data_IF_110456101295
#
_entry.id   IF_110456101295
#
_cell.length_a   1.000
_cell.length_b   1.000
_cell.length_c   1.000
_cell.angle_alpha   90.00
_cell.angle_beta   90.00
_cell.angle_gamma   90.00
#
_symmetry.space_group_name_H-M   'P 1'
#
loop_
_entity.id
_entity.type
_entity.pdbx_description
1 polymer ?
#
# COMPACT_ATOMS: atom_id res chain seq x y z
N UNK A 1 -47.55 -18.77 -11.78
CA UNK A 1 -46.48 -18.43 -12.10
C UNK A 1 -45.74 -17.09 -11.60
N UNK A 2 -46.05 -15.97 -12.30
CA UNK A 2 -45.51 -15.11 -11.94
C UNK A 2 -44.75 -14.41 -10.62
N UNK A 3 -45.76 -14.90 -9.71
CA UNK A 3 -45.49 -13.95 -7.82
C UNK A 3 -44.04 -14.95 -7.76
N UNK A 4 -43.82 -16.66 -8.30
CA UNK A 4 -42.71 -17.30 -7.81
C UNK A 4 -41.24 -16.58 -8.41
N UNK A 5 -41.53 -16.43 -9.79
CA UNK A 5 -40.77 -15.50 -10.41
C UNK A 5 -39.83 -14.19 -10.04
N UNK A 6 -40.76 -13.53 -9.59
CA UNK A 6 -40.40 -12.27 -8.56
C UNK A 6 -40.03 -12.46 -7.36
N UNK A 7 -40.39 -13.45 -6.68
CA UNK A 7 -39.66 -13.65 -5.26
C UNK A 7 -38.14 -13.86 -5.45
N UNK A 8 -37.86 -15.01 -6.74
CA UNK A 8 -36.88 -15.45 -7.52
C UNK A 8 -35.79 -14.16 -7.58
N UNK A 9 -36.29 -13.02 -8.20
CA UNK A 9 -35.31 -12.36 -8.88
C UNK A 9 -35.05 -11.28 -7.50
N UNK A 10 -35.89 -10.87 -6.64
CA UNK A 10 -36.24 -10.39 -5.72
C UNK A 10 -35.07 -10.76 -4.73
N UNK A 11 -34.72 -12.06 -4.69
CA UNK A 11 -33.52 -12.64 -3.76
C UNK A 11 -32.22 -12.34 -4.70
N UNK A 12 -32.05 -12.67 -5.91
CA UNK A 12 -31.18 -12.56 -6.57
C UNK A 12 -30.56 -11.43 -5.92
N UNK A 13 -31.49 -10.31 -6.64
CA UNK A 13 -31.12 -8.84 -6.35
C UNK A 13 -30.65 -8.55 -4.74
N UNK A 14 -31.29 -8.93 -3.83
CA UNK A 14 -30.92 -8.83 -2.50
C UNK A 14 -29.70 -9.37 -2.25
N UNK A 15 -29.33 -10.34 -2.71
CA UNK A 15 -28.08 -10.77 -2.58
C UNK A 15 -27.06 -10.36 -2.77
N UNK A 16 -27.11 -9.83 -4.44
CA UNK A 16 -26.45 -8.99 -5.06
C UNK A 16 -26.14 -8.20 -4.62
N UNK A 17 -26.98 -6.91 -3.87
CA UNK A 17 -26.66 -5.83 -3.41
C UNK A 17 -26.03 -6.37 -1.77
N UNK A 18 -26.19 -7.02 -1.18
CA UNK A 18 -25.55 -7.85 -0.11
C UNK A 18 -23.78 -8.15 -0.29
N UNK A 19 -23.52 -8.65 -1.41
CA UNK A 19 -21.94 -9.40 -1.36
C UNK A 19 -21.64 -8.06 -2.02
N UNK A 20 -22.79 -6.77 -3.12
CA UNK A 20 -21.53 -5.75 -3.13
C UNK A 20 -21.20 -4.51 -1.91
N UNK A 21 -22.33 -4.47 -1.01
CA UNK A 21 -22.05 -3.96 0.00
C UNK A 21 -20.81 -4.86 1.02
N UNK A 22 -21.22 -6.17 0.91
CA UNK A 22 -19.92 -6.74 2.00
C UNK A 22 -18.40 -6.77 1.45
N UNK A 23 -18.67 -7.03 0.57
CA UNK A 23 -16.87 -6.71 -0.63
C UNK A 23 -16.46 -5.02 -0.16
N UNK A 24 -17.55 -3.93 -0.25
CA UNK A 24 -17.27 -3.05 -0.02
C UNK A 24 -16.81 -2.31 1.40
N UNK A 25 -17.26 -2.77 2.22
CA UNK A 25 -17.91 -2.43 3.75
C UNK A 25 -16.20 -2.17 4.37
N UNK A 26 -15.62 -3.02 4.19
CA UNK A 26 -14.39 -3.30 5.09
C UNK A 26 -13.32 -3.35 4.16
N UNK A 27 -13.22 -2.93 3.34
CA UNK A 27 -11.81 -2.35 2.53
C UNK A 27 -11.18 -1.39 3.06
N UNK A 28 -10.24 -1.62 3.35
CA UNK A 28 -9.19 0.07 3.79
C UNK A 28 -9.15 0.95 2.61
N UNK A 29 -8.86 1.58 3.02
CA UNK A 29 -8.74 3.18 1.96
C UNK A 29 -7.59 3.32 1.68
N UNK A 30 -6.96 2.85 0.81
CA UNK A 30 -4.92 2.99 1.07
C UNK A 30 -4.64 3.98 -0.44
N UNK A 31 -3.81 4.30 -0.12
CA UNK A 31 -2.80 4.54 -1.62
C UNK A 31 -1.38 3.88 -1.65
N UNK A 32 -1.05 4.15 -2.20
CA UNK A 32 0.12 3.20 -2.72
C UNK A 32 1.36 4.52 -3.14
N UNK A 33 2.50 3.96 -2.57
CA UNK A 33 3.87 4.98 -2.80
C UNK A 33 4.86 4.03 -3.59
N UNK A 34 4.39 5.17 -4.78
CA UNK A 34 5.26 4.62 -6.01
C UNK A 34 4.07 4.59 -7.28
N UNK A 35 5.02 4.96 -8.62
CA UNK A 35 3.82 5.42 -9.74
C UNK A 35 4.22 4.53 -10.92
N UNK A 36 5.24 3.41 -10.78
CA UNK A 36 5.69 2.77 -11.82
C UNK A 36 4.74 1.07 -12.17
N UNK A 37 6.01 0.33 -12.77
CA UNK A 37 5.14 -0.92 -12.70
C UNK A 37 5.06 -1.60 -11.26
N UNK A 38 5.78 -1.32 -10.27
CA UNK A 38 5.62 -1.88 -9.19
C UNK A 38 4.32 -1.48 -8.50
N UNK A 39 4.04 -0.31 -8.79
CA UNK A 39 2.52 0.07 -8.38
C UNK A 39 1.38 -0.66 -8.98
N UNK A 40 1.92 -0.86 -10.44
CA UNK A 40 0.26 -1.17 -11.22
C UNK A 40 0.41 -2.56 -10.29
N UNK A 41 1.30 -3.47 -10.21
CA UNK A 41 1.01 -4.77 -9.84
C UNK A 41 0.82 -4.58 -8.53
N UNK A 42 1.09 -4.15 -7.62
CA UNK A 42 0.34 -3.75 -6.19
C UNK A 42 -0.91 -3.56 -6.42
N UNK A 43 -1.51 -2.81 -7.51
CA UNK A 43 -2.85 -2.49 -7.59
C UNK A 43 -3.40 -3.70 -8.11
N UNK A 44 -3.07 -4.47 -8.68
CA UNK A 44 -3.87 -5.69 -9.39
C UNK A 44 -3.54 -7.09 -8.00
N UNK A 45 -2.96 -7.04 -7.42
CA UNK A 45 -3.01 -7.60 -6.48
C UNK A 45 -3.51 -7.35 -5.21
N UNK A 46 -3.77 -6.21 -4.96
CA UNK A 46 -5.15 -5.79 -3.69
C UNK A 46 -6.21 -5.94 -4.24
N UNK A 47 -6.82 -5.81 -5.85
CA UNK A 47 -8.12 -6.20 -6.45
C UNK A 47 -8.13 -7.81 -6.18
N UNK A 48 -6.81 -8.50 -6.18
CA UNK A 48 -6.96 -9.60 -6.57
C UNK A 48 -7.29 -10.73 -5.09
N UNK A 49 -7.05 -10.02 -4.05
CA UNK A 49 -6.61 -10.60 -2.68
C UNK A 49 -8.82 -10.60 -2.16
N UNK A 50 -9.66 -11.88 -1.87
CA UNK A 50 -10.72 -12.04 -1.35
C UNK A 50 -10.71 -12.45 -0.22
N UNK A 51 -11.48 -12.09 1.32
CA UNK A 51 -12.38 -10.66 0.68
C UNK A 51 -11.20 -9.61 0.55
N UNK A 52 -11.88 -8.38 -0.24
CA UNK A 52 -10.99 -7.24 -0.94
C UNK A 52 -10.46 -6.58 0.63
N UNK A 53 -9.47 -6.54 0.97
CA UNK A 53 -8.51 -5.66 2.21
C UNK A 53 -8.23 -4.15 1.83
N UNK A 54 -7.73 -4.08 0.79
CA UNK A 54 -7.99 -2.54 0.75
C UNK A 54 -8.61 -1.97 -0.55
N UNK A 55 -8.88 -0.79 -0.51
CA UNK A 55 -9.78 0.15 -1.77
C UNK A 55 -8.68 1.22 -2.31
N UNK A 56 -7.78 1.09 -3.51
CA UNK A 56 -7.05 1.99 -3.71
C UNK A 56 -7.30 3.34 -4.42
N UNK A 57 -7.13 4.36 -3.73
CA UNK A 57 -7.38 5.53 -3.61
C UNK A 57 -6.74 6.76 -4.47
N UNK A 58 -5.32 6.23 -4.46
CA UNK A 58 -4.38 7.24 -5.47
C UNK A 58 -2.85 6.48 -5.13
N UNK A 59 -1.89 7.46 -5.74
CA UNK A 59 -0.89 6.91 -5.78
C UNK A 59 -0.32 8.09 -5.21
N UNK A 60 1.32 7.87 -4.58
CA UNK A 60 2.29 8.78 -4.08
C UNK A 60 3.73 8.80 -4.80
N UNK A 61 3.93 9.65 -5.52
CA UNK A 61 5.43 9.50 -6.45
C UNK A 61 6.25 11.03 -5.88
N UNK A 62 7.65 10.75 -6.03
CA UNK A 62 8.32 11.35 -6.06
C UNK A 62 8.54 12.77 -6.93
N UNK A 63 7.68 12.43 -8.02
CA UNK A 63 7.70 13.60 -8.86
C UNK A 63 7.31 15.13 -8.87
N UNK A 64 7.51 16.21 -9.33
CA UNK A 64 7.08 17.47 -9.25
C UNK A 64 5.53 17.59 -9.50
N UNK A 65 5.15 17.78 -8.71
CA UNK A 65 3.56 17.76 -8.88
C UNK A 65 3.18 18.42 -10.01
N UNK A 66 2.41 17.42 -11.06
CA UNK A 66 1.57 17.52 -12.03
C UNK A 66 0.10 17.37 -12.01
N UNK A 67 -0.40 18.69 -11.70
CA UNK A 67 -1.90 18.50 -11.54
C UNK A 67 -3.04 17.92 -12.20
N UNK A 68 -2.77 17.06 -13.29
CA UNK A 68 -3.38 16.08 -13.60
C UNK A 68 -3.12 14.53 -14.30
N UNK A 69 -1.75 13.54 -13.44
CA UNK A 69 -1.06 12.86 -13.15
C UNK A 69 -2.36 11.46 -13.08
N UNK A 70 -2.36 10.66 -13.41
CA UNK A 70 -3.17 9.55 -13.27
C UNK A 70 -2.55 8.57 -13.57
N UNK A 71 -2.84 7.27 -12.78
CA UNK A 71 -2.20 5.86 -12.71
C UNK A 71 -3.39 4.87 -12.33
N UNK A 72 -4.00 4.13 -13.30
CA UNK A 72 -5.29 3.41 -13.10
C UNK A 72 -6.06 4.17 -13.03
N UNK A 73 -6.56 5.56 -13.41
CA UNK A 73 -7.62 6.06 -13.23
C UNK A 73 -7.64 6.81 -12.07
N UNK A 74 -6.68 7.05 -11.26
CA UNK A 74 -6.39 7.61 -9.75
C UNK A 74 -5.13 8.47 -9.79
N UNK A 75 -5.20 9.45 -9.07
CA UNK A 75 -4.51 10.58 -8.87
C UNK A 75 -3.35 9.96 -8.66
N UNK A 76 -2.43 10.97 -8.82
CA UNK A 76 -0.88 10.86 -8.44
C UNK A 76 -0.57 12.03 -7.45
N UNK A 77 -0.61 11.90 -6.39
CA UNK A 77 0.12 13.03 -5.53
C UNK A 77 1.52 12.71 -5.03
N UNK A 78 1.84 14.31 -5.25
CA UNK A 78 3.55 14.66 -5.01
C UNK A 78 4.16 14.36 -3.65
N UNK A 79 5.05 13.99 -3.18
CA UNK A 79 5.56 13.93 -1.79
C UNK A 79 5.81 15.38 -1.28
N UNK A 80 5.75 16.85 -2.43
CA UNK A 80 5.99 17.69 -1.93
C UNK A 80 4.81 18.70 -1.76
N UNK A 81 3.80 17.86 -1.97
CA UNK A 81 1.93 18.63 -1.03
C UNK A 81 1.87 17.63 0.50
N UNK A 82 1.29 18.86 0.76
CA UNK A 82 0.82 18.31 2.09
C UNK A 82 0.20 16.76 2.40
N UNK A 83 0.77 15.48 2.06
CA UNK A 83 0.14 14.47 2.29
C UNK A 83 -0.79 14.07 3.32
N UNK A 84 0.01 14.40 4.51
CA UNK A 84 -0.89 14.30 6.05
C UNK A 84 -2.46 14.41 5.64
N UNK A 85 -2.36 16.17 5.11
CA UNK A 85 -4.23 16.28 4.82
C UNK A 85 -4.68 15.77 4.00
N UNK A 86 -3.79 15.07 2.51
CA UNK A 86 -4.83 14.71 1.68
C UNK A 86 -5.20 13.39 2.42
N UNK A 87 -4.23 12.53 2.82
CA UNK A 87 -4.77 11.77 3.45
C UNK A 87 -6.04 11.48 4.60
N UNK A 88 -5.72 12.67 5.64
CA UNK A 88 -6.98 12.99 6.44
C UNK A 88 -8.30 13.28 5.77
N UNK A 89 -8.58 14.38 4.71
CA UNK A 89 -9.50 14.69 3.82
C UNK A 89 -9.98 12.88 2.95
N UNK A 90 -9.22 12.42 2.82
CA UNK A 90 -9.91 11.23 1.99
C UNK A 90 -10.09 9.74 3.02
N UNK A 91 -9.31 9.91 4.33
CA UNK A 91 -9.81 8.90 5.32
C UNK A 91 -8.79 8.02 4.81
N UNK A 92 -7.85 7.91 4.60
CA UNK A 92 -6.97 6.72 4.47
C UNK A 92 -6.28 6.21 5.68
N UNK A 93 -6.71 4.99 5.32
CA UNK A 93 -5.97 4.27 7.11
C UNK A 93 -4.47 3.09 6.37
N UNK A 94 -4.24 3.18 5.27
CA UNK A 94 -3.35 2.21 5.04
C UNK A 94 -2.35 2.95 3.74
N UNK A 95 -1.09 2.45 3.79
CA UNK A 95 0.09 2.89 2.63
C UNK A 95 0.78 2.00 2.50
N UNK A 96 0.39 1.35 0.90
CA UNK A 96 1.08 0.33 0.42
C UNK A 96 2.60 0.56 -0.17
N UNK A 97 3.90 0.38 0.27
CA UNK A 97 4.94 0.81 -0.16
C UNK A 97 4.77 -0.10 -1.46
N UNK A 98 5.62 0.64 -2.29
CA UNK A 98 6.19 -0.42 -3.65
C UNK A 98 7.09 -1.30 -3.64
N UNK A 99 8.09 -2.20 -3.95
CA UNK A 99 8.80 -2.41 -3.40
C UNK A 99 9.96 -2.15 -4.55
N UNK A 100 10.19 -1.92 -5.85
CA UNK A 100 11.06 -0.27 -5.84
C UNK A 100 11.50 1.06 -5.32
N UNK A 101 10.35 1.18 -4.43
CA UNK A 101 10.52 2.17 -4.00
C UNK A 101 10.68 1.96 -2.55
N UNK A 102 10.94 1.40 -1.90
CA UNK A 102 11.01 0.68 -0.67
C UNK A 102 12.37 1.79 -0.12
N UNK A 103 13.91 1.22 -0.19
CA UNK A 103 14.72 2.53 -0.12
C UNK A 103 14.15 3.69 -0.14
N UNK A 104 13.71 4.36 -0.63
CA UNK A 104 12.99 6.04 -1.06
C UNK A 104 12.38 6.04 0.01
N UNK A 105 11.45 5.19 0.32
CA UNK A 105 10.48 5.23 1.35
C UNK A 105 10.88 5.35 2.78
N UNK A 106 11.88 4.38 3.36
CA UNK A 106 12.72 3.97 3.91
C UNK A 106 13.63 5.77 4.55
N UNK A 107 14.87 6.08 3.33
CA UNK A 107 15.36 7.10 3.62
C UNK A 107 14.24 8.10 3.96
N UNK A 108 13.37 8.63 3.64
CA UNK A 108 12.40 9.64 4.14
C UNK A 108 11.49 9.49 5.35
N UNK A 109 12.15 9.64 6.19
CA UNK A 109 12.01 9.99 7.80
C UNK A 109 11.05 10.87 8.07
N UNK A 110 10.45 11.93 7.50
CA UNK A 110 9.74 12.96 7.64
C UNK A 110 7.99 12.69 7.20
N UNK A 111 8.29 11.77 5.72
CA UNK A 111 7.26 11.27 5.54
C UNK A 111 6.70 9.97 6.44
N UNK A 112 7.29 9.10 6.85
CA UNK A 112 7.01 7.91 8.07
C UNK A 112 6.76 8.52 9.37
N UNK A 113 7.16 9.67 9.68
CA UNK A 113 6.80 10.31 10.85
C UNK A 113 5.36 11.15 11.19
N UNK A 114 5.72 11.37 9.83
CA UNK A 114 3.89 12.05 9.08
C UNK A 114 2.56 10.93 9.70
N UNK A 115 2.96 9.84 8.62
CA UNK A 115 2.31 9.45 8.53
C UNK A 115 2.36 8.25 10.17
N UNK A 116 2.17 8.25 10.82
CA UNK A 116 2.35 7.42 12.31
C UNK A 116 1.80 8.05 12.96
N UNK A 117 2.21 9.40 12.95
CA UNK A 117 1.40 10.68 13.71
C UNK A 117 -0.27 10.57 13.04
N UNK A 118 -0.21 10.52 11.66
CA UNK A 118 -1.59 10.47 11.15
C UNK A 118 -2.03 9.24 11.49
N UNK A 119 -2.08 8.10 11.88
CA UNK A 119 -2.17 6.92 12.95
C UNK A 119 -2.69 5.77 11.53
N UNK A 120 -1.75 6.05 10.31
CA UNK A 120 -2.04 5.16 8.68
C UNK A 120 -1.10 3.96 9.35
N UNK A 121 -1.30 2.87 8.68
CA UNK A 121 -0.98 1.41 9.03
C UNK A 121 0.08 1.35 7.40
N UNK A 122 1.11 1.37 7.71
CA UNK A 122 2.18 0.85 6.67
C UNK A 122 2.62 -0.62 6.32
N UNK A 123 2.31 -0.88 4.89
CA UNK A 123 2.61 -2.00 4.52
C UNK A 123 3.47 -2.14 3.34
N UNK A 124 4.47 -2.68 3.52
CA UNK A 124 5.63 -3.08 2.24
C UNK A 124 5.39 -4.45 1.78
N UNK A 125 5.94 -4.60 0.52
CA UNK A 125 6.05 -5.79 -0.18
C UNK A 125 7.40 -6.90 0.08
N UNK A 126 6.66 -8.18 0.92
CA UNK A 126 7.86 -8.94 1.21
C UNK A 126 9.64 -9.14 0.09
N UNK A 127 8.78 -9.28 -1.39
CA UNK A 127 9.62 -9.70 -2.25
C UNK A 127 10.99 -8.49 -2.58
N UNK A 128 10.84 -7.28 -2.39
CA UNK A 128 11.23 -6.15 -3.45
C UNK A 128 12.82 -6.65 -4.05
N UNK A 129 13.65 -7.57 -2.95
CA UNK A 129 14.90 -7.84 -4.07
C UNK A 129 14.62 -8.78 -5.33
N UNK A 130 14.10 -9.92 -5.37
CA UNK A 130 13.32 -10.44 -6.18
C UNK A 130 12.64 -9.93 -7.26
N UNK A 131 12.46 -8.77 -7.28
CA UNK A 131 11.38 -7.44 -8.39
C UNK A 131 12.45 -6.62 -8.65
N UNK A 132 13.76 -6.65 -8.06
CA UNK A 132 14.69 -6.50 -9.02
C UNK A 132 15.50 -7.38 -9.63
N UNK A 133 15.37 -8.27 -9.96
CA UNK A 133 16.24 -9.40 -10.39
C UNK A 133 15.38 -9.99 -11.74
N UNK A 134 14.13 -10.31 -11.61
CA UNK A 134 13.33 -10.81 -12.54
C UNK A 134 11.99 -9.89 -12.92
N UNK A 135 12.19 -9.20 -14.12
CA UNK A 135 11.17 -8.93 -14.78
C UNK A 135 9.94 -9.80 -14.69
N UNK A 136 10.31 -10.60 -14.29
CA UNK A 136 8.66 -11.60 -14.25
C UNK A 136 7.28 -10.68 -13.18
N UNK A 137 6.33 -10.32 -13.86
CA UNK A 137 5.40 -9.47 -13.34
C UNK A 137 4.33 -10.72 -12.51
N UNK A 138 4.26 -11.83 -12.69
CA UNK A 138 3.39 -12.69 -12.39
C UNK A 138 3.58 -13.27 -10.66
N UNK A 139 4.70 -12.60 -9.84
CA UNK A 139 4.55 -13.34 -8.63
C UNK A 139 3.61 -12.53 -7.95
N UNK A 140 2.87 -13.11 -6.95
CA UNK A 140 1.74 -13.23 -6.19
C UNK A 140 2.63 -12.02 -4.77
N UNK A 141 2.51 -10.82 -5.00
CA UNK A 141 2.99 -9.75 -3.84
C UNK A 141 2.18 -9.86 -2.71
N UNK A 142 3.47 -10.52 -1.83
CA UNK A 142 2.78 -10.82 -0.36
C UNK A 142 3.09 -9.49 0.23
N UNK A 143 1.88 -8.88 1.09
CA UNK A 143 1.79 -7.28 1.61
C UNK A 143 2.28 -7.59 2.82
N UNK A 144 3.18 -7.02 3.71
CA UNK A 144 3.29 -7.15 5.07
C UNK A 144 2.80 -5.88 5.65
N UNK A 145 1.80 -5.94 7.20
CA UNK A 145 2.34 -5.13 7.98
C UNK A 145 3.43 -4.47 8.70
N UNK A 146 3.90 -3.46 9.00
CA UNK A 146 5.34 -3.35 9.12
C UNK A 146 4.78 -2.01 10.60
N UNK A 147 5.69 -2.86 11.51
CA UNK A 147 5.50 -2.09 13.24
C UNK A 147 6.59 -1.01 13.00
N UNK A 148 6.24 -0.21 13.90
CA UNK A 148 7.00 0.88 14.08
C UNK A 148 8.46 0.87 14.31
N UNK A 149 8.88 -0.50 15.00
CA UNK A 149 10.28 -1.16 15.24
C UNK A 149 10.54 -1.10 14.29
N UNK A 150 10.48 -1.80 12.57
CA UNK A 150 10.83 -2.28 11.54
C UNK A 150 11.65 -1.03 10.77
N UNK A 151 10.86 0.19 11.54
CA UNK A 151 11.50 1.52 11.04
C UNK A 151 12.71 1.97 11.56
N UNK A 152 12.45 1.82 12.58
CA UNK A 152 14.08 2.47 13.04
C UNK A 152 15.28 1.78 12.61
N UNK A 153 16.41 2.54 12.32
CA UNK A 153 17.57 2.33 11.68
C UNK A 153 17.93 1.58 12.70
N UNK A 154 18.50 0.12 12.78
CA UNK A 154 18.88 -0.70 12.77
C UNK A 154 20.55 -0.11 13.01
N UNK A 155 21.21 0.91 14.46
CA UNK A 155 22.35 1.43 14.23
C UNK A 155 23.29 -0.24 13.91
N UNK A 156 23.83 -0.53 12.68
CA UNK A 156 24.85 -1.55 12.80
C UNK A 156 25.77 -1.07 13.79
N UNK A 157 25.63 -1.93 14.83
CA UNK A 157 27.03 -1.68 15.45
C UNK A 157 28.14 -2.78 15.16
N UNK A 158 28.93 -1.89 14.59
CA UNK A 158 30.16 -1.96 13.97
C UNK A 158 30.93 -2.19 14.90
N UNK A 159 31.03 -3.85 15.55
CA UNK A 159 31.98 -4.33 16.55
C UNK A 159 33.42 -4.64 15.97
N UNK A 160 34.18 -3.10 16.35
CA UNK A 160 35.66 -3.14 16.03
C UNK A 160 36.11 -4.29 17.04
N UNK A 161 36.25 -5.31 15.82
CA UNK A 161 37.46 -6.46 16.57
C UNK A 161 38.42 -6.59 16.86
N UNK A 162 39.05 -4.87 16.27
CA UNK A 162 40.77 -4.70 16.47
C UNK A 162 40.93 -4.39 18.30
N UNK A 163 39.49 -3.76 18.40
CA UNK A 163 40.21 -3.67 20.10
C UNK A 163 39.50 -4.99 21.03
N UNK A 164 39.07 -5.66 20.45
CA UNK A 164 38.94 -7.10 21.25
C UNK A 164 40.14 -8.05 21.47
N UNK A 165 40.99 -7.89 20.33
CA UNK A 165 42.26 -8.72 20.23
C UNK A 165 43.47 -8.45 21.17
N UNK A 166 43.47 -6.49 21.54
CA UNK A 166 44.54 -6.55 22.49
C UNK A 166 44.25 -6.68 24.30
N UNK A 167 43.22 -7.25 24.50
CA UNK A 167 42.93 -7.59 25.89
C UNK A 167 43.36 -8.85 26.34
N UNK A 168 43.70 -10.04 25.02
CA UNK A 168 43.88 -11.16 25.42
C UNK A 168 45.72 -11.61 25.41
#
# INVERSE_FOLDING_TARGET
LSSALFMCISRVMIKSIFESLRVGGNAQRAFIYGTHAGAIAMTNEARNIKPMKFSIEGYIGDSKPHYDERLMGKRIYSTQEDIVKIIEDKGIKAILVSPLKHKMFVNNRKLQDALISAGVKIYIAQNAERWSKNQNINEHVQLREVKIEDLLPRDEIEVNMEKVGALL
#
